data_IF_531276661008
#
_entry.id   IF_531276661008
#
_cell.length_a   1.000
_cell.length_b   1.000
_cell.length_c   1.000
_cell.angle_alpha   90.00
_cell.angle_beta   90.00
_cell.angle_gamma   90.00
#
_symmetry.space_group_name_H-M   'P 1'
#
loop_
_entity.id
_entity.type
_entity.pdbx_description
1 polymer ?
#
# COMPACT_ATOMS: atom_id res chain seq x y z
N UNK A 1 7.35 11.13 32.12
CA UNK A 1 6.54 11.35 31.24
C UNK A 1 6.43 10.96 30.31
N UNK A 2 6.12 9.82 30.14
CA UNK A 2 6.23 9.35 28.11
C UNK A 2 6.41 10.32 26.84
N UNK A 3 7.10 10.28 26.54
CA UNK A 3 7.37 11.30 25.44
C UNK A 3 6.35 10.69 24.43
N UNK A 4 5.47 11.03 24.24
CA UNK A 4 4.48 10.55 22.97
C UNK A 4 5.31 10.82 21.43
N UNK A 5 5.99 10.37 20.59
CA UNK A 5 6.33 10.44 19.25
C UNK A 5 5.24 11.00 18.49
N UNK A 6 5.35 12.39 17.95
CA UNK A 6 4.71 13.16 17.36
C UNK A 6 4.24 12.87 16.15
N UNK A 7 4.45 12.05 15.31
CA UNK A 7 4.35 11.34 14.05
C UNK A 7 3.32 10.38 14.46
N UNK A 8 3.96 9.60 15.45
CA UNK A 8 3.12 8.23 16.09
C UNK A 8 1.62 8.97 16.33
N UNK A 9 1.65 10.48 17.37
CA UNK A 9 0.38 10.95 17.62
C UNK A 9 -0.36 10.92 16.28
N UNK A 10 0.22 11.18 15.06
CA UNK A 10 -1.19 11.75 13.91
C UNK A 10 -0.84 10.37 12.81
N UNK A 11 -0.80 9.40 13.78
CA UNK A 11 -0.78 7.94 13.24
C UNK A 11 -0.46 8.04 11.75
N UNK A 12 1.10 8.20 11.63
CA UNK A 12 2.19 8.64 10.98
C UNK A 12 2.61 7.03 11.01
N UNK A 13 2.48 5.85 10.44
CA UNK A 13 3.01 4.81 10.19
C UNK A 13 5.27 4.98 9.66
N UNK A 14 5.98 5.78 10.33
CA UNK A 14 7.02 6.02 9.67
C UNK A 14 7.69 4.32 9.44
N UNK A 15 8.03 3.76 10.04
CA UNK A 15 8.79 2.64 11.00
C UNK A 15 7.92 1.59 9.56
N UNK A 16 7.22 1.85 8.88
CA UNK A 16 6.22 0.75 8.45
C UNK A 16 5.63 -0.65 8.94
N UNK A 17 6.02 -0.57 9.74
CA UNK A 17 6.03 -2.26 10.90
C UNK A 17 4.47 -2.39 10.68
N UNK A 18 3.37 -1.92 10.74
CA UNK A 18 1.83 -1.93 10.09
C UNK A 18 1.91 -2.31 9.09
N UNK A 19 2.92 -1.87 7.97
CA UNK A 19 2.65 -1.93 6.66
C UNK A 19 3.59 -3.61 6.32
N UNK A 20 4.37 -4.02 7.35
CA UNK A 20 5.25 -4.99 7.39
C UNK A 20 4.42 -6.47 7.43
N UNK A 21 3.48 -5.79 8.59
CA UNK A 21 2.70 -6.85 9.31
C UNK A 21 1.67 -7.03 8.53
N UNK A 22 1.14 -6.07 7.76
CA UNK A 22 -0.39 -6.22 6.84
C UNK A 22 0.21 -7.15 5.60
N UNK A 23 1.24 -7.38 5.16
CA UNK A 23 1.45 -8.12 4.08
C UNK A 23 2.06 -9.14 4.12
N UNK A 24 2.32 -9.82 5.84
CA UNK A 24 3.22 -10.47 5.81
C UNK A 24 2.39 -12.08 5.05
N UNK A 25 1.34 -12.09 5.55
CA UNK A 25 0.01 -13.16 4.93
C UNK A 25 -0.32 -12.97 3.39
N UNK A 26 0.46 -12.01 2.65
CA UNK A 26 -0.29 -11.92 1.03
C UNK A 26 -0.24 -12.87 0.89
N UNK A 27 -0.53 -13.69 -0.35
CA UNK A 27 -0.13 -14.46 -0.94
C UNK A 27 0.24 -13.85 -1.93
N UNK A 28 1.43 -14.48 -2.54
CA UNK A 28 2.19 -14.20 -3.65
C UNK A 28 1.23 -14.48 -5.19
N UNK A 29 1.12 -13.20 -6.08
CA UNK A 29 0.73 -13.77 -7.55
C UNK A 29 0.92 -14.79 -8.16
N UNK A 30 -0.10 -15.58 -8.43
CA UNK A 30 -0.18 -16.91 -9.23
C UNK A 30 0.59 -16.90 -10.75
N UNK A 31 0.95 -15.58 -10.85
CA UNK A 31 1.72 -15.37 -12.46
C UNK A 31 3.18 -14.82 -11.54
N UNK A 32 4.20 -15.55 -11.36
CA UNK A 32 5.39 -15.02 -11.04
C UNK A 32 6.08 -13.97 -12.05
N UNK A 33 6.36 -12.77 -11.52
CA UNK A 33 6.67 -11.46 -12.69
C UNK A 33 5.62 -10.54 -13.07
N UNK A 34 4.22 -11.13 -13.32
CA UNK A 34 3.19 -10.43 -13.41
C UNK A 34 3.49 -8.67 -13.08
N UNK A 35 3.10 -7.53 -13.71
CA UNK A 35 3.36 -6.39 -12.81
C UNK A 35 1.84 -5.79 -11.95
N UNK A 36 1.07 -6.33 -12.19
CA UNK A 36 0.06 -6.44 -11.08
C UNK A 36 -0.09 -7.70 -10.59
N UNK A 37 -0.78 -8.00 -9.36
CA UNK A 37 -0.73 -9.15 -8.45
C UNK A 37 -2.08 -9.49 -8.86
N UNK A 38 -1.84 -11.03 -8.80
CA UNK A 38 -2.68 -12.15 -9.84
C UNK A 38 -3.37 -13.22 -8.72
N UNK A 39 -4.80 -12.93 -8.20
CA UNK A 39 -5.46 -13.79 -7.39
C UNK A 39 -6.00 -14.95 -8.44
N UNK A 40 -5.98 -16.51 -7.44
CA UNK A 40 -7.16 -17.27 -7.99
C UNK A 40 -8.49 -17.16 -7.53
N UNK A 41 -9.69 -16.76 -8.61
CA UNK A 41 -10.85 -16.19 -7.47
C UNK A 41 -11.73 -17.79 -7.07
N UNK A 42 -12.07 -18.32 -8.35
CA UNK A 42 -12.81 -19.64 -8.78
C UNK A 42 -11.83 -20.26 -9.74
N UNK A 43 -12.13 -22.05 -9.84
CA UNK A 43 -11.91 -23.40 -10.50
C UNK A 43 -11.18 -22.72 -11.60
N UNK A 44 -12.11 -21.46 -12.37
CA UNK A 44 -11.25 -21.26 -14.14
C UNK A 44 -11.36 -19.26 -13.89
N UNK A 45 -11.05 -18.73 -12.93
CA UNK A 45 -11.05 -17.58 -13.03
C UNK A 45 -10.01 -16.88 -12.03
N UNK A 46 -9.50 -15.82 -12.76
CA UNK A 46 -8.29 -14.85 -12.09
C UNK A 46 -8.61 -13.49 -12.10
N UNK A 47 -8.11 -13.01 -10.92
CA UNK A 47 -8.58 -11.26 -10.20
C UNK A 47 -7.47 -10.57 -10.99
N UNK A 48 -7.22 -9.61 -11.02
CA UNK A 48 -6.35 -8.96 -10.87
C UNK A 48 -5.98 -7.22 -10.43
N UNK A 49 -5.07 -7.55 -9.61
CA UNK A 49 -4.96 -6.35 -9.10
C UNK A 49 -3.99 -5.19 -9.24
N UNK A 50 -4.84 -4.02 -9.41
CA UNK A 50 -3.67 -2.86 -9.48
C UNK A 50 -4.10 -1.48 -8.39
N UNK A 51 -2.67 -1.21 -7.79
CA UNK A 51 -3.23 0.04 -7.07
C UNK A 51 -1.88 1.04 -7.63
N UNK A 52 -2.72 2.44 -7.53
CA UNK A 52 -1.80 3.64 -8.07
C UNK A 52 -1.83 4.39 -7.79
N UNK A 53 -0.59 6.02 -7.70
CA UNK A 53 -0.99 7.32 -6.69
C UNK A 53 -0.46 8.63 -7.93
N UNK A 54 -1.07 9.54 -7.47
CA UNK A 54 -1.04 10.27 -8.32
C UNK A 54 0.20 11.83 -7.98
N UNK A 55 0.76 11.46 -7.27
CA UNK A 55 2.10 12.00 -6.67
C UNK A 55 2.20 13.27 -6.87
N UNK A 56 3.15 14.56 -7.08
CA UNK A 56 3.15 15.67 -6.57
C UNK A 56 2.60 16.78 -7.79
N UNK A 57 1.66 15.82 -8.29
CA UNK A 57 0.71 16.44 -9.28
C UNK A 57 -0.79 17.12 -8.14
N UNK A 58 -0.24 16.27 -7.12
CA UNK A 58 -0.97 16.73 -5.84
C UNK A 58 -0.66 18.02 -5.06
N UNK A 59 0.52 17.86 -5.34
CA UNK A 59 1.87 19.13 -4.73
C UNK A 59 1.50 20.77 -5.56
N UNK A 60 1.68 20.42 -6.67
CA UNK A 60 1.41 21.60 -7.76
C UNK A 60 -0.20 22.09 -7.64
N UNK A 61 -0.73 20.92 -7.78
CA UNK A 61 -2.23 21.35 -7.81
C UNK A 61 -2.65 22.13 -6.54
N UNK A 62 -1.90 21.58 -5.26
CA UNK A 62 -1.96 21.89 -3.95
C UNK A 62 -1.79 23.96 -4.18
N UNK A 63 -0.31 24.21 -4.76
CA UNK A 63 -0.06 25.37 -5.19
C UNK A 63 -0.14 26.38 -5.77
N UNK A 64 -0.85 26.00 -6.72
CA UNK A 64 -1.59 26.49 -7.67
C UNK A 64 -3.30 27.10 -8.26
N UNK A 65 -4.04 26.25 -7.45
CA UNK A 65 -5.29 27.00 -6.71
C UNK A 65 -5.62 27.52 -5.28
#
# INVERSE_FOLDING_TARGET
>A
MTTIDPYKALGVSASKEDVHAAILELEPSVFPGAFCQVVADDEHTLSIIHADGAGTKSTVAYIKY
#
